data_IF_791521268987
#
_entry.id   IF_791521268987
#
_cell.length_a   1.000
_cell.length_b   1.000
_cell.length_c   1.000
_cell.angle_alpha   90.00
_cell.angle_beta   90.00
_cell.angle_gamma   90.00
#
_symmetry.space_group_name_H-M   'P 1'
#
loop_
_entity.id
_entity.type
_entity.pdbx_description
1 polymer ?
#
# COMPACT_ATOMS: atom_id res chain seq x y z
N UNK A 1 -37.58 3.86 -35.09
CA UNK A 1 -39.13 2.72 -35.21
C UNK A 1 -38.03 1.45 -33.99
N UNK A 2 -38.10 1.58 -32.93
CA UNK A 2 -37.83 0.43 -31.94
C UNK A 2 -38.78 -0.98 -31.94
N UNK A 3 -38.39 -1.92 -33.07
CA UNK A 3 -39.45 -3.06 -32.93
C UNK A 3 -39.31 -3.19 -31.66
N UNK A 4 -39.60 -3.44 -30.51
CA UNK A 4 -39.78 -4.65 -29.73
C UNK A 4 -40.45 -5.90 -30.37
N UNK A 5 -39.81 -6.66 -30.62
CA UNK A 5 -40.27 -7.72 -30.74
C UNK A 5 -40.29 -8.38 -29.29
N UNK A 6 -41.40 -9.35 -28.98
CA UNK A 6 -41.47 -10.05 -27.86
C UNK A 6 -40.85 -10.91 -27.74
N UNK A 7 -40.23 -11.59 -26.58
CA UNK A 7 -39.00 -12.69 -26.48
C UNK A 7 -39.71 -13.33 -26.38
N UNK A 8 -40.95 -13.96 -26.28
CA UNK A 8 -42.00 -15.21 -25.99
C UNK A 8 -41.95 -15.79 -27.22
N UNK A 9 -41.72 -15.17 -28.61
CA UNK A 9 -42.25 -16.32 -29.80
C UNK A 9 -40.63 -16.25 -30.64
N UNK A 10 -39.39 -15.72 -30.06
CA UNK A 10 -38.64 -16.12 -30.83
C UNK A 10 -37.85 -17.54 -31.03
N UNK A 11 -37.33 -18.51 -32.04
CA UNK A 11 -37.08 -19.67 -32.37
C UNK A 11 -35.90 -19.63 -31.38
N UNK A 12 -35.71 -20.87 -30.75
CA UNK A 12 -34.47 -21.25 -29.62
C UNK A 12 -33.13 -20.36 -30.03
N UNK A 13 -32.55 -20.71 -31.65
CA UNK A 13 -31.32 -20.10 -31.55
C UNK A 13 -30.89 -18.47 -32.02
N UNK A 14 -32.62 -18.14 -31.94
CA UNK A 14 -32.39 -16.63 -32.54
C UNK A 14 -32.24 -15.94 -30.79
N UNK A 15 -32.93 -16.61 -29.62
CA UNK A 15 -32.85 -16.27 -28.70
C UNK A 15 -31.35 -16.49 -27.94
N UNK A 16 -30.75 -17.62 -27.80
CA UNK A 16 -29.37 -17.96 -27.65
C UNK A 16 -28.56 -16.77 -28.02
N UNK A 17 -28.72 -16.60 -29.48
CA UNK A 17 -27.65 -14.75 -29.93
C UNK A 17 -28.14 -13.87 -29.53
N UNK A 18 -29.19 -13.32 -29.51
CA UNK A 18 -30.06 -12.20 -28.72
C UNK A 18 -29.53 -12.27 -27.34
N UNK A 19 -29.70 -13.44 -26.31
CA UNK A 19 -29.20 -13.47 -24.92
C UNK A 19 -27.48 -13.10 -24.85
N UNK A 20 -26.81 -13.87 -25.79
CA UNK A 20 -25.34 -13.74 -25.53
C UNK A 20 -25.08 -12.54 -25.85
N UNK A 21 -25.47 -11.78 -26.96
CA UNK A 21 -25.02 -10.17 -27.24
C UNK A 21 -25.70 -9.28 -26.62
N UNK A 22 -26.56 -9.71 -25.90
CA UNK A 22 -27.77 -8.46 -24.56
C UNK A 22 -26.12 -8.71 -23.37
N UNK A 23 -26.31 -9.74 -23.11
CA UNK A 23 -25.08 -10.15 -22.24
C UNK A 23 -23.92 -9.83 -22.03
N UNK A 24 -23.20 -9.99 -23.31
CA UNK A 24 -21.79 -8.64 -23.61
C UNK A 24 -21.74 -7.87 -23.21
N UNK A 25 -23.20 -7.06 -24.06
CA UNK A 25 -23.15 -5.90 -23.78
C UNK A 25 -23.29 -5.15 -22.44
N UNK A 26 -23.95 -6.23 -21.54
CA UNK A 26 -24.17 -5.52 -20.17
C UNK A 26 -23.30 -5.88 -19.26
N UNK A 27 -22.29 -6.90 -19.51
CA UNK A 27 -20.79 -6.98 -19.03
C UNK A 27 -20.08 -6.26 -19.32
N UNK A 28 -20.17 -5.13 -20.60
CA UNK A 28 -19.16 -4.35 -20.71
C UNK A 28 -19.61 -3.12 -20.37
N UNK A 29 -21.15 -2.92 -20.16
CA UNK A 29 -21.59 -1.79 -19.37
C UNK A 29 -21.08 -1.47 -17.68
N UNK A 30 -20.92 -2.85 -17.15
CA UNK A 30 -20.78 -3.14 -15.78
C UNK A 30 -19.21 -3.22 -16.01
N UNK A 31 -18.09 -3.50 -16.81
CA UNK A 31 -16.83 -3.25 -16.89
C UNK A 31 -16.64 -1.77 -16.96
N UNK A 32 -16.95 -1.04 -17.67
CA UNK A 32 -17.25 0.22 -18.03
C UNK A 32 -17.65 1.10 -17.19
N UNK A 33 -18.62 0.83 -16.19
CA UNK A 33 -18.91 1.42 -14.98
C UNK A 33 -18.32 1.31 -13.59
N UNK A 34 -17.37 0.12 -13.74
CA UNK A 34 -16.84 -0.50 -12.36
C UNK A 34 -16.31 0.02 -11.73
N UNK A 35 -15.53 0.68 -10.76
CA UNK A 35 -14.86 1.99 -10.19
C UNK A 35 -13.22 0.40 -9.76
N UNK A 36 -12.01 0.40 -10.34
CA UNK A 36 -11.11 -0.37 -9.79
C UNK A 36 -10.91 -0.45 -8.22
N UNK A 37 -11.01 -1.03 -7.24
CA UNK A 37 -10.64 -1.15 -6.41
C UNK A 37 -9.01 -2.14 -5.49
N UNK A 38 -8.35 -1.62 -4.52
CA UNK A 38 -6.97 -2.64 -4.33
C UNK A 38 -7.04 -2.02 -2.40
N UNK A 39 -6.67 -3.46 -1.92
CA UNK A 39 -6.32 -3.78 -0.82
C UNK A 39 -5.15 -3.63 -0.40
N UNK A 40 -4.49 -3.42 0.57
CA UNK A 40 -3.21 -3.55 1.24
C UNK A 40 -3.04 -4.05 2.28
N UNK A 41 -2.19 -5.02 2.55
CA UNK A 41 -2.04 -5.60 4.03
C UNK A 41 -0.63 -4.80 4.44
N UNK A 42 -0.44 -3.85 5.02
CA UNK A 42 0.37 -3.04 5.66
C UNK A 42 1.21 -4.18 7.09
N UNK A 43 2.45 -4.76 6.96
CA UNK A 43 2.76 -5.28 8.27
C UNK A 43 4.06 -5.05 8.71
N UNK A 44 4.79 -4.59 8.03
CA UNK A 44 6.07 -4.07 8.71
C UNK A 44 6.28 -2.37 8.74
N UNK A 45 6.74 -2.01 9.59
CA UNK A 45 7.16 -0.47 9.96
C UNK A 45 8.39 -0.10 9.99
N UNK A 46 9.18 -0.59 9.41
CA UNK A 46 10.77 0.32 9.10
C UNK A 46 10.94 1.17 7.77
N UNK A 47 11.22 2.22 7.58
CA UNK A 47 11.47 2.90 6.74
C UNK A 47 11.11 2.70 5.08
N UNK A 48 12.23 1.65 4.45
CA UNK A 48 12.18 0.76 4.00
C UNK A 48 10.99 0.40 3.45
N UNK A 49 9.92 -0.20 4.22
CA UNK A 49 8.84 -0.97 4.31
C UNK A 49 7.89 -0.26 4.32
N UNK A 50 7.53 1.26 5.08
CA UNK A 50 6.65 1.77 4.39
C UNK A 50 6.07 2.38 3.12
N UNK A 51 7.53 2.70 2.74
CA UNK A 51 7.60 3.31 1.24
C UNK A 51 6.18 2.46 0.15
N UNK A 52 5.81 1.12 0.00
CA UNK A 52 5.47 0.56 -1.13
C UNK A 52 4.05 0.57 -0.75
N UNK A 53 3.62 0.55 0.30
CA UNK A 53 2.39 0.53 0.69
C UNK A 53 1.53 1.77 0.38
N UNK A 54 2.27 2.89 1.02
CA UNK A 54 1.61 4.39 0.72
C UNK A 54 1.81 4.90 -0.95
N UNK A 55 3.11 4.46 -2.03
CA UNK A 55 3.22 4.73 -3.04
C UNK A 55 1.85 4.13 -3.77
N UNK A 56 1.66 2.53 -3.62
CA UNK A 56 0.98 1.68 -4.63
C UNK A 56 -0.52 2.43 -3.97
N UNK A 57 -1.15 3.72 -2.57
CA UNK A 57 -2.18 3.50 -2.48
C UNK A 57 -2.26 5.08 -2.90
N UNK A 58 -1.58 5.86 -3.00
CA UNK A 58 -1.29 7.17 -3.43
C UNK A 58 -1.44 7.11 -4.91
N UNK A 59 -0.92 6.13 -5.43
CA UNK A 59 -0.91 6.24 -6.94
C UNK A 59 -2.24 5.53 -7.44
N UNK A 60 -2.77 4.68 -6.45
CA UNK A 60 -4.43 3.99 -7.38
C UNK A 60 -5.00 5.07 -7.15
N UNK A 61 -5.18 5.44 -5.76
CA UNK A 61 -6.36 6.33 -5.60
C UNK A 61 -6.41 8.05 -6.61
N UNK A 62 -4.73 8.44 -7.03
CA UNK A 62 -4.84 9.57 -8.32
C UNK A 62 -5.43 9.02 -9.52
N UNK A 63 -5.85 7.49 -9.84
CA UNK A 63 -6.20 6.97 -10.99
C UNK A 63 -7.38 6.81 -10.55
N UNK A 64 -8.33 7.10 -9.64
CA UNK A 64 -9.67 6.88 -9.12
C UNK A 64 -10.12 5.77 -8.64
N UNK A 65 -9.05 4.97 -8.02
CA UNK A 65 -9.56 3.49 -7.66
C UNK A 65 -10.25 3.94 -5.82
N UNK A 66 -10.84 2.83 -5.76
CA UNK A 66 -10.95 2.47 -4.34
C UNK A 66 -9.97 1.71 -3.53
N UNK A 67 -9.45 2.37 -2.32
CA UNK A 67 -8.11 1.89 -1.93
C UNK A 67 -8.35 1.85 -0.53
N UNK A 68 -7.89 0.67 0.06
CA UNK A 68 -7.85 0.48 1.69
C UNK A 68 -7.00 -0.44 2.07
N UNK A 69 -6.09 0.31 3.23
CA UNK A 69 -4.44 -0.17 3.66
C UNK A 69 -4.89 -0.36 5.20
N UNK A 70 -5.20 -1.63 5.57
CA UNK A 70 -4.82 -2.21 6.65
C UNK A 70 -3.34 -2.53 7.48
N UNK A 71 -3.25 -1.93 8.71
CA UNK A 71 -2.29 -1.53 9.49
C UNK A 71 -2.11 -2.76 10.41
N UNK A 72 -1.18 -3.23 10.41
CA UNK A 72 -1.05 -4.30 11.36
C UNK A 72 0.06 -4.99 11.71
N UNK A 73 0.77 -5.28 13.38
CA UNK A 73 1.36 -5.76 13.69
C UNK A 73 2.52 -4.46 13.55
N UNK A 74 4.05 -4.41 13.33
CA UNK A 74 4.59 -3.17 13.48
C UNK A 74 4.40 -2.25 12.48
N UNK A 75 3.33 -2.66 11.13
CA UNK A 75 2.68 -1.15 10.35
C UNK A 75 1.57 -0.53 10.71
N UNK A 76 0.99 -0.92 11.99
CA UNK A 76 0.33 -0.05 12.91
C UNK A 76 1.05 1.64 12.93
N UNK A 77 2.61 1.59 13.39
CA UNK A 77 2.98 2.66 13.64
C UNK A 77 3.48 3.65 12.57
N UNK A 78 3.27 3.10 11.52
CA UNK A 78 3.23 4.01 10.48
C UNK A 78 1.88 5.26 10.70
N UNK A 79 0.72 4.59 11.44
CA UNK A 79 -0.63 5.27 11.80
C UNK A 79 -0.23 6.03 12.70
N UNK A 80 0.86 6.26 13.74
CA UNK A 80 1.25 7.66 14.96
C UNK A 80 1.65 8.77 14.18
N UNK A 81 1.42 9.60 15.37
CA UNK A 81 1.28 10.56 14.70
C UNK A 81 2.65 11.54 14.74
N UNK A 82 3.58 10.60 15.28
CA UNK A 82 5.09 11.20 15.15
C UNK A 82 5.62 10.04 14.73
N UNK A 83 6.38 9.44 13.86
CA UNK A 83 6.88 8.71 13.04
C UNK A 83 8.31 9.02 13.23
N UNK A 84 9.11 7.58 13.94
CA UNK A 84 10.65 7.43 14.36
C UNK A 84 11.16 6.37 13.46
N UNK A 85 10.83 6.46 11.89
CA UNK A 85 10.83 5.49 10.73
C UNK A 85 12.87 4.76 10.83
N UNK A 86 13.06 3.80 11.55
CA UNK A 86 14.31 3.83 10.89
C UNK A 86 14.44 2.18 10.25
N UNK A 87 15.64 2.02 9.81
CA UNK A 87 15.82 1.15 8.50
C UNK A 87 16.64 0.09 9.06
N UNK A 88 16.34 -1.57 9.30
CA UNK A 88 17.35 -2.34 9.85
C UNK A 88 17.87 -2.79 8.37
N UNK A 89 19.53 -3.05 8.22
CA UNK A 89 20.13 -3.27 7.20
C UNK A 89 20.31 -5.27 7.47
N UNK A 90 20.20 -5.43 8.71
CA UNK A 90 20.51 -6.65 9.24
C UNK A 90 18.55 -7.60 9.08
N UNK A 91 18.17 -6.82 8.83
CA UNK A 91 16.90 -7.60 8.36
C UNK A 91 16.53 -7.64 6.63
N UNK A 92 16.68 -6.84 6.16
CA UNK A 92 17.19 -7.66 4.57
C UNK A 92 18.71 -7.08 3.86
N UNK A 93 19.00 -8.27 4.07
CA UNK A 93 20.37 -8.13 3.26
C UNK A 93 20.32 -8.29 1.47
N UNK A 94 19.31 -7.66 0.78
CA UNK A 94 19.08 -6.40 -0.12
C UNK A 94 19.38 -5.61 0.02
N UNK A 95 19.72 -5.08 0.60
CA UNK A 95 19.30 -3.56 0.96
C UNK A 95 20.95 -2.76 0.43
N UNK A 96 21.06 -2.00 -0.57
CA UNK A 96 22.05 -1.61 -1.10
C UNK A 96 22.89 -0.22 -0.47
N UNK A 97 23.73 -0.76 0.16
CA UNK A 97 24.13 0.00 1.10
C UNK A 97 25.54 1.13 0.48
N UNK A 98 25.30 2.07 -0.22
CA UNK A 98 25.49 3.19 -0.98
C UNK A 98 25.72 4.16 -0.39
N UNK A 99 26.63 4.73 -0.22
CA UNK A 99 27.24 6.24 0.37
C UNK A 99 26.73 7.69 -0.70
N UNK A 100 25.62 7.99 0.25
CA UNK A 100 25.02 9.36 -0.93
C UNK A 100 25.76 10.68 -0.76
N UNK A 101 27.37 10.56 -0.27
CA UNK A 101 28.52 11.89 -0.45
C UNK A 101 29.69 11.12 -0.21
N UNK A 102 30.85 11.93 -1.08
CA UNK A 102 31.95 11.13 -0.92
C UNK A 102 32.78 11.55 -2.24
N UNK A 103 34.28 11.03 -2.08
CA UNK A 103 35.12 10.85 -2.77
C UNK A 103 34.38 10.01 -4.17
N UNK A 104 34.63 11.10 -5.55
CA UNK A 104 34.14 9.92 -6.94
C UNK A 104 34.18 7.96 -7.17
N UNK A 105 35.21 7.92 -6.59
CA UNK A 105 36.24 6.35 -6.16
C UNK A 105 35.00 5.69 -5.00
N UNK A 106 34.07 6.00 -4.50
CA UNK A 106 33.22 5.21 -3.25
C UNK A 106 31.75 6.08 -3.66
N UNK A 107 31.72 6.88 -3.59
CA UNK A 107 29.82 7.22 -4.26
C UNK A 107 29.45 6.69 -5.52
N UNK A 108 27.92 6.37 -4.50
CA UNK A 108 27.44 5.39 -5.26
C UNK A 108 27.41 3.98 -5.35
N UNK A 109 28.66 3.24 -5.29
CA UNK A 109 29.23 2.37 -5.42
C UNK A 109 28.36 1.20 -4.35
N UNK A 110 28.63 0.02 -4.07
CA UNK A 110 27.79 -0.71 -3.21
C UNK A 110 29.09 -0.94 -2.54
N UNK A 111 28.99 -0.51 -1.27
CA UNK A 111 29.56 -1.70 0.06
C UNK A 111 29.35 -2.99 0.68
N UNK A 112 30.26 -3.94 0.52
CA UNK A 112 29.71 -5.04 0.98
C UNK A 112 30.49 -4.69 2.39
N UNK A 113 29.60 -4.65 3.22
CA UNK A 113 29.38 -4.89 4.98
C UNK A 113 29.30 -6.08 5.01
N UNK A 114 29.90 -6.45 5.78
CA UNK A 114 29.79 -7.82 6.15
C UNK A 114 28.66 -7.73 7.41
N UNK A 115 27.88 -8.53 7.35
CA UNK A 115 26.58 -9.13 8.85
C UNK A 115 27.35 -8.59 10.58
N UNK A 116 28.30 -8.69 10.54
CA UNK A 116 29.24 -8.69 11.66
C UNK A 116 29.68 -7.51 11.81
N UNK A 117 30.02 -6.56 10.87
CA UNK A 117 29.98 -4.63 11.13
C UNK A 117 28.63 -4.75 11.44
N UNK A 118 27.45 -4.73 10.89
CA UNK A 118 26.42 -4.33 11.24
C UNK A 118 26.06 -4.23 12.74
N UNK A 119 26.02 -5.64 13.07
CA UNK A 119 26.02 -6.10 14.68
C UNK A 119 26.73 -5.36 15.46
N UNK A 120 28.01 -5.24 15.23
CA UNK A 120 29.28 -4.94 16.18
C UNK A 120 29.07 -3.05 16.43
N UNK A 121 28.88 -2.50 15.15
CA UNK A 121 28.82 -1.00 15.77
C UNK A 121 27.44 -0.70 16.08
N UNK A 122 27.93 0.46 17.41
CA UNK A 122 26.66 0.95 17.77
C UNK A 122 25.95 2.20 16.94
N UNK A 123 25.27 1.89 16.39
CA UNK A 123 24.07 3.32 15.88
C UNK A 123 24.61 2.85 14.50
N UNK A 124 24.79 2.01 13.56
CA UNK A 124 24.58 1.39 12.57
C UNK A 124 23.56 1.44 12.08
N UNK A 125 22.17 1.03 12.42
CA UNK A 125 20.78 1.72 11.92
C UNK A 125 20.94 2.71 11.44
N UNK A 126 21.23 3.78 12.61
CA UNK A 126 21.02 5.12 12.50
C UNK A 126 22.01 5.74 10.93
N UNK A 127 22.85 5.31 11.07
CA UNK A 127 23.77 6.06 9.87
C UNK A 127 22.85 5.16 8.68
N UNK A 128 22.94 3.84 8.67
CA UNK A 128 21.84 3.61 7.66
C UNK A 128 20.73 4.05 7.12
N UNK A 129 19.89 4.77 8.17
CA UNK A 129 18.65 5.07 7.85
C UNK A 129 19.02 6.91 7.55
N UNK A 130 19.98 7.42 8.17
CA UNK A 130 20.69 8.53 7.51
C UNK A 130 20.94 8.64 6.05
N UNK A 131 21.70 7.33 5.46
CA UNK A 131 21.89 7.54 4.47
C UNK A 131 21.30 7.25 3.54
N UNK A 132 20.22 6.34 3.34
CA UNK A 132 18.84 6.18 2.83
C UNK A 132 17.99 7.82 2.60
N UNK A 133 17.63 8.41 3.90
CA UNK A 133 17.15 9.72 3.95
C UNK A 133 17.60 10.70 2.97
N UNK A 134 18.92 10.70 2.90
CA UNK A 134 19.59 11.52 2.27
C UNK A 134 19.41 11.39 0.49
N UNK A 135 19.50 9.96 0.51
CA UNK A 135 19.46 9.28 -0.89
C UNK A 135 17.99 9.67 -1.78
N UNK A 136 16.78 9.83 -0.83
CA UNK A 136 15.88 9.84 -0.71
C UNK A 136 15.57 11.14 -1.11
N UNK A 137 16.01 12.27 -0.58
CA UNK A 137 16.04 13.62 -0.59
C UNK A 137 16.61 14.22 -1.91
N UNK A 138 17.87 13.57 -2.53
CA UNK A 138 18.52 13.79 -3.51
C UNK A 138 17.48 13.56 -4.91
N UNK A 139 16.95 12.46 -4.35
CA UNK A 139 16.29 12.08 -5.65
C UNK A 139 14.76 12.80 -6.06
N UNK A 140 14.37 13.36 -4.78
CA UNK A 140 13.12 13.87 -5.19
C UNK A 140 11.80 12.78 -4.50
N UNK A 141 12.44 11.36 -3.64
CA UNK A 141 11.41 11.14 -3.32
C UNK A 141 10.98 11.80 -2.05
N UNK A 142 9.58 12.20 -2.22
CA UNK A 142 8.63 12.32 -0.78
C UNK A 142 8.70 11.55 0.34
N UNK A 143 8.55 12.21 1.82
CA UNK A 143 8.91 11.52 2.72
C UNK A 143 7.88 10.74 2.89
N UNK A 144 7.72 10.06 4.39
CA UNK A 144 6.88 8.60 4.39
C UNK A 144 5.43 9.61 4.99
N UNK A 145 5.61 10.90 5.62
CA UNK A 145 4.18 11.76 6.26
C UNK A 145 3.90 12.56 4.97
N UNK A 146 4.14 13.08 4.09
CA UNK A 146 3.72 13.64 2.67
C UNK A 146 2.78 12.55 2.00
N UNK A 147 3.53 10.92 1.87
CA UNK A 147 3.15 10.35 1.12
C UNK A 147 1.96 9.35 1.87
N UNK A 148 1.41 9.83 3.18
CA UNK A 148 0.16 9.24 4.37
C UNK A 148 -0.53 10.70 3.84
N UNK A 149 -0.27 11.92 4.04
CA UNK A 149 -1.25 12.82 4.05
C UNK A 149 -1.69 12.65 2.67
N UNK A 150 -1.03 12.52 1.35
CA UNK A 150 -1.22 12.57 0.31
C UNK A 150 -2.83 10.86 0.05
N UNK A 151 -2.38 10.12 0.68
CA UNK A 151 -3.34 9.10 0.41
C UNK A 151 -4.65 9.23 1.55
N UNK A 152 -4.29 10.09 3.01
CA UNK A 152 -5.76 11.01 3.33
C UNK A 152 -6.25 11.68 2.57
N UNK A 153 -5.40 12.76 2.09
CA UNK A 153 -5.93 13.63 1.06
C UNK A 153 -6.91 13.07 0.00
N UNK A 154 -6.53 11.97 -0.98
CA UNK A 154 -7.22 11.11 -1.47
C UNK A 154 -8.02 9.88 -1.06
N UNK A 155 -8.75 10.34 0.06
CA UNK A 155 -9.70 9.60 0.58
C UNK A 155 -9.06 7.96 0.82
N UNK A 156 -8.34 7.96 1.00
CA UNK A 156 -7.53 6.36 1.07
C UNK A 156 -8.22 5.79 2.01
N UNK A 157 -8.66 4.67 2.33
CA UNK A 157 -9.33 4.04 3.82
C UNK A 157 -8.04 3.72 4.88
N UNK A 158 -7.62 4.34 5.52
CA UNK A 158 -6.65 3.86 6.22
C UNK A 158 -7.24 3.09 7.66
N UNK A 159 -6.95 2.15 7.68
CA UNK A 159 -7.65 0.96 8.50
C UNK A 159 -6.56 0.40 9.40
N UNK A 160 -7.05 0.47 10.82
CA UNK A 160 -5.76 0.15 11.67
C UNK A 160 -6.58 -1.38 12.35
N UNK A 161 -5.31 -2.54 12.65
CA UNK A 161 -5.76 -2.87 13.29
C UNK A 161 -6.25 -3.32 14.78
N UNK A 162 -7.50 -3.11 15.46
CA UNK A 162 -7.63 -3.27 17.08
C UNK A 162 -6.40 -4.08 17.62
N UNK A 163 -7.06 -5.39 17.15
CA UNK A 163 -6.04 -6.65 17.75
C UNK A 163 -4.46 -6.00 17.99
N UNK A 164 -3.96 -5.39 17.00
CA UNK A 164 -2.59 -5.06 17.05
C UNK A 164 -2.61 -3.93 18.28
N UNK A 165 -3.40 -2.85 18.34
CA UNK A 165 -3.34 -1.59 19.21
C UNK A 165 -3.81 -2.34 20.76
N UNK A 166 -4.45 -3.14 20.71
CA UNK A 166 -5.02 -4.74 22.22
C UNK A 166 -3.32 -4.95 22.76
N UNK A 167 -2.80 -5.72 21.26
CA UNK A 167 -1.25 -6.39 22.08
C UNK A 167 -0.53 -5.79 22.06
N UNK A 168 -0.17 -4.24 21.85
CA UNK A 168 0.90 -3.47 22.04
C UNK A 168 0.61 -2.54 23.23
N UNK A 169 -0.63 -2.39 23.80
CA UNK A 169 -0.98 -1.60 24.73
C UNK A 169 -1.18 0.08 24.36
N UNK A 170 -1.38 0.15 22.56
CA UNK A 170 -1.30 1.50 22.39
C UNK A 170 -2.69 2.28 22.86
N UNK A 171 -2.19 3.79 23.31
CA UNK A 171 -3.44 4.52 23.12
C UNK A 171 -3.92 4.63 21.61
N UNK A 172 -4.76 4.68 21.28
CA UNK A 172 -5.69 5.10 20.25
C UNK A 172 -5.54 6.95 20.15
N UNK A 173 -5.13 7.76 21.11
CA UNK A 173 -4.88 8.65 21.00
C UNK A 173 -3.55 9.09 20.75
N UNK A 174 -2.25 7.97 20.67
CA UNK A 174 -1.06 8.31 19.83
C UNK A 174 -1.27 8.14 18.19
N UNK A 175 -2.62 7.89 17.53
CA UNK A 175 -2.32 8.01 16.29
C UNK A 175 -3.23 8.88 15.85
N UNK A 176 -2.84 9.17 14.20
CA UNK A 176 -3.28 10.33 13.36
C UNK A 176 -5.39 10.14 13.57
N UNK A 177 -5.87 11.46 13.29
CA UNK A 177 -7.16 11.31 13.30
C UNK A 177 -7.76 10.79 12.22
N UNK A 178 -6.68 10.69 11.30
CA UNK A 178 -7.25 10.05 9.50
C UNK A 178 -7.66 8.86 9.86
N UNK A 179 -7.37 8.02 10.14
CA UNK A 179 -8.12 6.27 10.59
C UNK A 179 -8.98 6.54 10.50
N UNK A 180 -9.42 5.94 9.42
CA UNK A 180 -10.89 5.85 8.82
C UNK A 180 -12.12 4.72 9.70
N UNK A 181 -11.03 3.80 10.41
CA UNK A 181 -11.61 2.76 11.16
C UNK A 181 -10.58 1.61 12.29
N UNK A 182 -11.34 1.11 13.57
CA UNK A 182 -10.73 0.38 14.12
C UNK A 182 -11.10 -1.10 14.16
N UNK A 183 -10.43 -2.03 13.13
CA UNK A 183 -10.96 -3.70 12.93
C UNK A 183 -9.98 -4.55 13.02
N UNK A 184 -10.72 -5.64 13.39
CA UNK A 184 -9.86 -6.84 13.26
C UNK A 184 -9.80 -7.81 12.07
N UNK A 185 -9.36 -8.61 11.94
CA UNK A 185 -8.98 -9.52 10.26
C UNK A 185 -10.42 -9.84 9.54
N UNK A 186 -11.45 -10.08 10.60
CA UNK A 186 -13.20 -10.47 10.10
C UNK A 186 -13.69 -9.66 9.55
N UNK A 187 -13.70 -8.16 10.11
CA UNK A 187 -13.75 -7.45 9.13
C UNK A 187 -13.11 -6.41 7.85
N UNK A 188 -11.86 -7.08 7.63
CA UNK A 188 -11.29 -6.39 6.40
C UNK A 188 -10.95 -7.54 5.36
N UNK A 189 -11.13 -8.65 6.03
CA UNK A 189 -11.41 -9.61 4.64
C UNK A 189 -12.00 -9.51 3.70
N UNK A 190 -13.86 -9.46 4.17
CA UNK A 190 -14.27 -9.24 2.93
C UNK A 190 -14.52 -8.37 2.02
N UNK A 191 -13.41 -7.00 2.61
CA UNK A 191 -13.28 -5.91 1.27
C UNK A 191 -12.30 -6.59 0.39
N UNK A 192 -11.04 -7.59 1.52
CA UNK A 192 -9.97 -7.93 0.54
C UNK A 192 -10.36 -9.07 -0.70
N UNK A 193 -11.98 -9.84 -0.02
CA UNK A 193 -12.08 -10.81 -1.29
C UNK A 193 -12.74 -10.23 -2.43
N UNK A 194 -13.20 -9.07 -2.41
CA UNK A 194 -13.92 -8.04 -3.05
C UNK A 194 -13.37 -7.33 -4.12
N UNK A 195 -12.28 -6.97 -3.61
CA UNK A 195 -11.02 -6.40 -4.25
C UNK A 195 -10.35 -6.70 -5.55
N UNK A 196 -10.07 -5.72 -6.41
CA UNK A 196 -9.74 -6.20 -7.72
C UNK A 196 -8.22 -6.61 -7.11
N UNK A 197 -7.43 -5.67 -6.56
CA UNK A 197 -6.25 -6.11 -6.56
C UNK A 197 -6.11 -5.98 -4.85
N UNK A 198 -5.14 -7.43 -4.29
CA UNK A 198 -5.31 -7.62 -3.00
C UNK A 198 -3.37 -7.93 -2.61
N UNK A 199 -2.95 -6.99 -1.79
CA UNK A 199 -1.36 -6.69 -1.54
C UNK A 199 -1.18 -7.24 -0.34
N UNK A 200 -0.06 -7.94 0.19
CA UNK A 200 0.46 -8.17 1.69
C UNK A 200 1.90 -7.51 1.71
N UNK A 201 2.23 -6.86 2.64
CA UNK A 201 3.27 -5.60 2.56
C UNK A 201 4.02 -5.88 3.56
#
# INVERSE_FOLDING_TARGET
MNSTVPVIDMPTKDLDAWFNQRFDEKMAEREAAHTPSMTIIATKGTLDMAYPPFILASTAAALGWDVSIFFTFYGLSLLKKQLDLKVSPLGNPAMPMKLPEGPSWIRGKELPVPTSVMTLVPGFENMATSMMQKTMDKKGIARIEELRELCAEAEVKLVACQMTVDLFDHDQGDFIPEIHEWVGAASFLPRALKADVNLFV
#
